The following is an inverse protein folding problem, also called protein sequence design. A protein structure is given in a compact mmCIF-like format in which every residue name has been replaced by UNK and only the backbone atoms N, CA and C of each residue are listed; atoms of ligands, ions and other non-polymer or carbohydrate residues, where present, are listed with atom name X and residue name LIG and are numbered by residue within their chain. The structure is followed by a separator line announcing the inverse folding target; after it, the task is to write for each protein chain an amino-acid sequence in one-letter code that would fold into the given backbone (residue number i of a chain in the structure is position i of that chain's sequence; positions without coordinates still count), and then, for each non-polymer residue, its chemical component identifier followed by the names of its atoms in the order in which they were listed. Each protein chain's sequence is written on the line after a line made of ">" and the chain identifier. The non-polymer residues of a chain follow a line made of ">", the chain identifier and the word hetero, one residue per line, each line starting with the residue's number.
data_IF_570094783392
#
_entry.id   IF_570094783392
#
_cell.length_a   1.000
_cell.length_b   1.000
_cell.length_c   1.000
_cell.angle_alpha   90.00
_cell.angle_beta   90.00
_cell.angle_gamma   90.00
#
_symmetry.space_group_name_H-M   'P 1'
#
loop_
_entity.id
_entity.type
_entity.pdbx_description
1 polymer ?
#
# COMPACT_ATOMS: atom_id res chain seq x y z
N UNK A 1 19.59 13.02 -7.88
CA UNK A 1 18.33 11.89 -8.55
C UNK A 1 18.50 12.30 -10.05
N UNK A 2 18.63 11.43 -10.86
CA UNK A 2 18.59 11.34 -12.13
C UNK A 2 17.50 11.89 -12.54
N UNK A 3 17.30 12.85 -12.80
CA UNK A 3 16.39 13.69 -13.89
C UNK A 3 15.82 12.83 -14.98
N UNK A 4 16.71 12.40 -15.58
CA UNK A 4 16.55 11.55 -16.88
C UNK A 4 15.54 9.96 -17.19
N UNK A 5 15.78 9.84 -15.35
CA UNK A 5 15.57 8.45 -15.07
C UNK A 5 14.00 8.66 -15.07
N UNK A 6 13.42 9.42 -14.10
CA UNK A 6 12.40 9.96 -13.86
C UNK A 6 11.53 10.02 -15.36
N UNK A 7 11.85 11.11 -15.89
CA UNK A 7 10.94 11.31 -17.68
C UNK A 7 11.07 9.71 -18.24
N UNK A 8 12.17 9.47 -18.39
CA UNK A 8 12.13 7.63 -18.94
C UNK A 8 10.76 7.29 -18.37
N UNK A 9 10.78 6.84 -17.16
CA UNK A 9 9.87 6.25 -16.23
C UNK A 9 8.04 6.35 -16.80
N UNK A 10 8.47 7.96 -16.63
CA UNK A 10 7.19 8.78 -16.91
C UNK A 10 6.70 8.44 -18.93
N UNK A 11 7.47 8.23 -19.46
CA UNK A 11 7.16 8.16 -20.39
C UNK A 11 6.78 6.57 -21.03
N UNK A 12 7.61 5.62 -20.72
CA UNK A 12 7.85 4.12 -20.73
C UNK A 12 6.11 3.67 -19.63
N UNK A 13 5.44 4.60 -19.23
CA UNK A 13 4.02 4.06 -18.81
C UNK A 13 3.23 5.32 -19.59
N UNK A 14 3.22 5.74 -20.51
CA UNK A 14 2.48 6.30 -21.20
C UNK A 14 2.21 7.04 -21.23
N UNK A 15 2.58 8.16 -20.14
CA UNK A 15 2.82 9.34 -19.28
C UNK A 15 3.21 10.89 -19.54
N UNK A 16 2.94 11.84 -20.31
CA UNK A 16 3.67 13.40 -20.10
C UNK A 16 4.71 13.69 -19.29
N UNK A 17 5.98 13.88 -19.31
CA UNK A 17 6.65 14.76 -18.16
C UNK A 17 6.47 16.02 -17.86
N UNK A 18 5.53 15.86 -17.69
CA UNK A 18 4.98 17.40 -16.72
C UNK A 18 5.87 18.43 -15.97
N UNK A 19 6.35 19.35 -15.68
CA UNK A 19 6.89 19.81 -14.64
C UNK A 19 6.29 19.73 -13.49
N UNK A 20 5.26 19.75 -13.27
CA UNK A 20 4.35 19.49 -12.11
C UNK A 20 4.28 17.53 -11.42
N UNK A 21 4.00 17.12 -12.53
CA UNK A 21 4.36 15.23 -12.52
C UNK A 21 5.61 15.09 -12.31
N UNK A 22 6.50 15.69 -12.99
CA UNK A 22 8.15 15.43 -12.08
C UNK A 22 8.11 15.57 -10.54
N UNK A 23 7.58 16.96 -10.60
CA UNK A 23 8.03 17.34 -9.30
C UNK A 23 7.50 16.49 -8.19
N UNK A 24 5.91 15.68 -8.41
CA UNK A 24 5.69 15.28 -7.42
C UNK A 24 6.25 13.61 -7.37
N UNK A 25 6.85 13.05 -8.32
CA UNK A 25 7.49 12.20 -8.18
C UNK A 25 8.97 12.22 -7.66
N UNK A 26 9.12 13.07 -8.12
CA UNK A 26 10.54 13.77 -7.22
C UNK A 26 10.69 13.53 -6.06
N UNK A 27 9.74 14.38 -5.28
CA UNK A 27 9.51 14.34 -4.07
C UNK A 27 8.96 13.14 -3.51
N UNK A 28 8.67 12.50 -3.63
CA UNK A 28 8.27 11.08 -3.58
C UNK A 28 9.12 10.24 -3.37
N UNK A 29 10.38 10.39 -4.83
CA UNK A 29 11.75 9.75 -4.82
C UNK A 29 12.49 9.88 -3.95
N UNK A 30 12.46 11.52 -2.78
CA UNK A 30 13.40 11.66 -2.12
C UNK A 30 12.91 11.68 -1.01
N UNK A 31 11.43 11.23 -0.51
CA UNK A 31 11.23 11.04 0.58
C UNK A 31 11.09 9.76 1.52
N UNK A 32 11.46 10.07 2.69
CA UNK A 32 11.70 8.67 3.23
C UNK A 32 10.47 8.46 3.85
N UNK A 33 9.02 8.90 3.73
CA UNK A 33 8.17 8.88 4.60
C UNK A 33 7.04 7.98 3.71
N UNK A 34 5.87 8.56 3.99
CA UNK A 34 4.55 8.30 3.17
C UNK A 34 3.48 9.29 3.44
N UNK A 35 3.66 10.31 2.08
CA UNK A 35 3.33 11.87 2.78
C UNK A 35 1.82 11.45 2.05
N UNK A 36 0.84 12.60 2.86
CA UNK A 36 -0.42 12.74 1.72
C UNK A 36 -0.53 13.55 1.05
N UNK A 37 -1.44 13.38 0.09
CA UNK A 37 -1.68 14.48 -0.66
C UNK A 37 -1.54 15.59 -0.91
N UNK A 38 -2.38 16.23 0.54
CA UNK A 38 -1.92 17.13 1.00
C UNK A 38 -0.70 17.94 1.49
N UNK A 39 -0.25 17.25 2.05
CA UNK A 39 1.38 17.24 2.17
C UNK A 39 2.35 17.40 1.18
N UNK A 40 1.70 16.50 -0.09
CA UNK A 40 2.84 16.40 -1.14
C UNK A 40 2.33 17.66 -2.08
N UNK A 41 1.45 17.83 -2.17
CA UNK A 41 0.50 19.23 -2.44
C UNK A 41 1.95 20.59 -1.75
N UNK A 42 1.78 20.54 -0.50
CA UNK A 42 2.12 21.45 0.04
C UNK A 42 3.71 21.72 -0.11
N UNK A 43 4.36 20.31 -0.38
CA UNK A 43 5.99 20.37 -0.68
C UNK A 43 6.46 20.84 -2.05
N UNK A 44 5.20 20.21 -2.78
CA UNK A 44 5.35 20.56 -4.95
C UNK A 44 5.37 22.30 -4.62
N UNK A 45 4.42 22.82 -4.08
CA UNK A 45 3.90 24.60 -4.35
C UNK A 45 5.01 25.27 -3.54
N UNK A 46 5.54 25.13 -2.35
CA UNK A 46 6.82 25.88 -1.54
C UNK A 46 7.73 25.51 -2.90
N UNK A 47 8.08 24.88 -3.70
CA UNK A 47 9.30 24.91 -4.64
C UNK A 47 8.96 25.74 -5.76
N UNK A 48 7.39 25.79 -6.36
CA UNK A 48 6.97 26.09 -7.25
C UNK A 48 4.97 26.11 -7.01
N UNK A 49 4.90 27.25 -6.79
CA UNK A 49 3.72 27.41 -6.41
C UNK A 49 2.23 28.26 -7.69
N UNK A 50 2.86 26.84 -8.91
CA UNK A 50 2.02 27.15 -10.26
C UNK A 50 1.06 25.77 -10.32
N UNK A 51 0.92 24.69 -9.07
CA UNK A 51 -0.20 23.63 -9.01
C UNK A 51 -1.12 24.11 -8.40
N UNK A 52 -2.10 23.76 -8.64
CA UNK A 52 -3.56 23.74 -7.93
C UNK A 52 -3.63 22.47 -7.23
N UNK A 53 -4.84 22.38 -6.11
CA UNK A 53 -4.85 21.19 -5.15
C UNK A 53 -5.27 19.79 -6.58
N UNK A 54 -6.34 20.26 -7.33
CA UNK A 54 -6.62 19.48 -8.45
C UNK A 54 -5.63 19.04 -8.76
N UNK A 55 -4.82 19.64 -9.59
CA UNK A 55 -3.71 18.97 -10.50
C UNK A 55 -2.69 18.36 -9.90
N UNK A 56 -2.16 18.89 -8.25
CA UNK A 56 -1.74 17.62 -7.68
C UNK A 56 -2.20 16.27 -7.83
N UNK A 57 -3.70 16.22 -7.55
CA UNK A 57 -4.23 15.09 -7.25
C UNK A 57 -4.98 14.05 -7.91
N UNK A 58 -4.95 14.72 -9.21
CA UNK A 58 -4.86 14.61 -10.70
C UNK A 58 -3.44 13.41 -10.98
N UNK A 59 -2.42 14.67 -11.14
CA UNK A 59 -1.26 13.85 -11.11
C UNK A 59 -0.84 12.38 -10.15
N UNK A 60 -1.69 12.62 -8.64
CA UNK A 60 -1.37 11.33 -7.90
C UNK A 60 -2.18 9.97 -8.56
N UNK A 61 -3.40 10.19 -8.81
CA UNK A 61 -4.51 9.94 -9.54
C UNK A 61 -3.75 8.73 -10.64
N UNK A 62 -3.07 9.92 -11.93
CA UNK A 62 -2.82 9.40 -13.09
C UNK A 62 -1.10 8.35 -12.85
N UNK A 63 -0.06 8.86 -12.15
CA UNK A 63 0.96 7.87 -11.40
C UNK A 63 0.50 6.78 -10.58
N UNK A 64 -1.14 6.48 -9.79
CA UNK A 64 -0.86 5.31 -9.20
C UNK A 64 -1.38 4.20 -10.39
N UNK A 65 -2.28 4.88 -11.58
CA UNK A 65 -2.92 4.15 -12.43
C UNK A 65 -1.74 3.40 -13.10
N UNK A 66 -0.99 4.55 -13.49
CA UNK A 66 0.69 4.41 -14.57
C UNK A 66 1.29 2.80 -13.79
N UNK A 67 0.92 2.64 -12.27
CA UNK A 67 1.95 1.62 -11.55
C UNK A 67 3.18 2.33 -10.74
N UNK A 68 3.71 3.90 -11.12
CA UNK A 68 4.86 4.58 -10.81
C UNK A 68 4.91 5.32 -8.82
N UNK A 69 3.49 5.16 -9.03
CA UNK A 69 3.31 5.60 -7.14
C UNK A 69 2.05 4.61 -6.49
N UNK A 70 2.26 4.14 -5.43
CA UNK A 70 1.46 3.73 -4.88
C UNK A 70 0.98 3.94 -3.69
N UNK A 71 -0.53 3.79 -3.70
CA UNK A 71 -1.72 4.75 -2.66
C UNK A 71 -1.37 3.57 -1.38
N UNK A 72 -1.06 3.77 -0.17
CA UNK A 72 -1.80 3.22 0.97
C UNK A 72 -2.76 3.47 1.65
N UNK A 73 -4.09 2.71 1.89
CA UNK A 73 -4.76 2.99 2.52
C UNK A 73 -4.47 3.08 4.10
N UNK A 74 -4.97 3.73 4.66
CA UNK A 74 -4.90 4.24 6.31
C UNK A 74 -6.73 3.85 6.93
N UNK A 75 -6.92 3.09 7.62
CA UNK A 75 -8.04 3.37 7.94
C UNK A 75 -8.66 4.83 8.89
N UNK A 76 -9.50 4.64 8.37
CA UNK A 76 -9.66 5.76 9.05
C UNK A 76 -9.14 7.25 8.50
N UNK A 77 -8.52 7.54 7.91
CA UNK A 77 -7.06 8.86 7.68
C UNK A 77 -6.70 9.02 6.13
N UNK A 78 -6.24 10.09 5.80
CA UNK A 78 -5.74 10.13 4.62
C UNK A 78 -4.76 9.09 3.91
N UNK A 79 -4.99 8.88 2.79
CA UNK A 79 -4.41 7.59 1.94
C UNK A 79 -3.11 8.11 1.89
N UNK A 80 -1.92 7.44 2.15
CA UNK A 80 -0.54 7.55 1.93
C UNK A 80 -0.19 7.49 0.60
N UNK A 81 1.13 8.23 0.17
CA UNK A 81 1.68 7.42 -1.41
C UNK A 81 3.27 7.53 -1.31
N UNK A 82 3.54 6.34 -1.80
CA UNK A 82 4.94 6.13 -2.00
C UNK A 82 5.51 5.56 -3.59
N UNK A 83 6.65 6.04 -3.57
CA UNK A 83 7.63 5.99 -5.12
C UNK A 83 8.74 5.17 -5.10
N UNK A 84 8.94 3.97 -3.96
CA UNK A 84 10.00 3.39 -4.08
C UNK A 84 9.38 2.38 -5.39
N UNK A 85 10.63 2.29 -5.83
CA UNK A 85 10.47 0.84 -6.80
C UNK A 85 10.68 -0.02 -6.30
N UNK A 86 11.41 -0.11 -5.20
CA UNK A 86 11.88 -1.99 -4.96
C UNK A 86 10.54 -1.88 -3.90
N UNK A 87 10.39 -3.68 -4.39
CA UNK A 87 9.56 -4.57 -3.35
C UNK A 87 9.63 -4.12 -1.93
N UNK A 88 8.46 -4.06 -0.90
CA UNK A 88 9.09 -3.42 0.25
C UNK A 88 7.29 -3.92 0.92
N UNK A 89 7.19 -4.47 2.26
CA UNK A 89 5.78 -3.90 3.36
C UNK A 89 6.17 -2.88 3.92
N UNK A 90 4.73 -3.29 4.56
CA UNK A 90 4.15 -1.70 5.32
C UNK A 90 3.69 -2.10 6.21
N UNK A 91 4.42 -0.92 7.18
CA UNK A 91 3.74 -1.18 8.84
C UNK A 91 2.97 -0.10 9.08
N UNK A 92 1.76 -0.07 9.77
CA UNK A 92 0.67 1.22 9.79
C UNK A 92 0.37 0.74 11.37
N UNK A 93 0.90 2.29 12.03
CA UNK A 93 0.80 2.27 13.30
C UNK A 93 -0.91 3.13 13.49
N UNK A 94 -1.38 1.94 14.22
CA UNK A 94 -2.29 2.32 14.71
C UNK A 94 -3.15 3.32 15.27
N UNK A 95 -2.13 4.12 16.07
CA UNK A 95 -2.24 5.28 17.43
C UNK A 95 -2.30 6.30 16.28
N UNK A 96 -1.03 6.35 15.65
CA UNK A 96 -0.94 8.12 15.25
C UNK A 96 -0.86 7.81 13.67
N UNK A 97 -1.10 6.63 12.95
CA UNK A 97 -1.32 6.48 11.39
C UNK A 97 -0.04 6.61 11.05
N UNK A 98 1.00 6.50 10.74
CA UNK A 98 2.60 6.63 10.46
C UNK A 98 2.55 5.10 9.94
N UNK A 99 2.86 5.19 8.27
CA UNK A 99 3.82 4.44 8.09
C UNK A 99 4.91 4.06 7.53
N UNK A 100 5.55 3.16 7.77
CA UNK A 100 6.99 2.91 7.93
C UNK A 100 7.13 1.89 6.45
N UNK A 101 8.46 1.51 5.83
CA UNK A 101 8.82 0.59 5.45
C UNK A 101 9.65 -0.89 5.72
N UNK A 102 8.46 -1.72 5.82
CA UNK A 102 9.36 -3.17 6.25
C UNK A 102 9.95 -3.74 5.65
N UNK A 103 11.26 -4.62 5.40
CA UNK A 103 11.70 -4.88 4.63
C UNK A 103 11.11 -5.97 3.69
N UNK A 104 11.13 -6.32 2.54
CA UNK A 104 10.97 -7.61 1.91
C UNK A 104 11.18 -8.91 1.97
N UNK A 105 10.19 -10.01 2.50
CA UNK A 105 10.73 -11.16 2.70
C UNK A 105 9.34 -12.25 1.42
N UNK A 106 10.00 -13.15 1.31
CA UNK A 106 9.14 -14.26 0.77
C UNK A 106 7.87 -14.22 1.84
N UNK A 107 6.52 -14.01 0.78
CA UNK A 107 5.09 -14.69 1.56
C UNK A 107 5.37 -16.24 0.94
N UNK A 108 4.48 -17.28 1.92
CA UNK A 108 4.70 -18.34 1.45
C UNK A 108 3.05 -18.05 0.50
N UNK A 109 3.64 -18.63 -1.00
CA UNK A 109 2.21 -18.53 -1.90
C UNK A 109 1.35 -19.33 -1.24
N UNK A 110 -0.20 -18.75 -1.38
CA UNK A 110 -1.59 -19.41 -0.55
C UNK A 110 -1.35 -20.91 -1.92
N UNK A 111 -1.67 -22.28 -1.46
CA UNK A 111 -2.10 -23.27 -1.92
C UNK A 111 -2.81 -23.30 -3.13
N UNK A 112 -2.67 -23.68 -4.39
CA UNK A 112 -3.55 -23.98 -5.66
C UNK A 112 -5.13 -23.55 -5.44
N UNK A 113 -5.37 -24.53 -4.60
CA UNK A 113 -6.69 -24.53 -4.02
C UNK A 113 -7.40 -23.57 -3.43
N UNK A 114 -6.59 -22.95 -2.20
CA UNK A 114 -6.92 -21.52 -1.62
C UNK A 114 -7.40 -20.17 -2.64
N UNK A 115 -6.76 -20.20 -3.98
CA UNK A 115 -6.90 -19.25 -4.73
C UNK A 115 -7.90 -18.99 -5.64
N UNK A 116 -8.30 -20.44 -6.02
CA UNK A 116 -9.78 -21.14 -6.96
C UNK A 116 -8.95 -21.01 -8.46
N UNK A 117 -9.70 -20.16 -9.26
CA UNK A 117 -9.51 -20.38 -10.35
C UNK A 117 -8.42 -18.91 -10.81
N UNK A 118 -8.33 -18.06 -9.63
CA UNK A 118 -7.62 -16.86 -9.61
C UNK A 118 -6.07 -16.74 -10.06
N UNK A 119 -5.79 -15.28 -11.07
CA UNK A 119 -4.57 -15.35 -10.83
C UNK A 119 -3.59 -14.48 -10.17
N UNK A 120 -2.66 -14.89 -9.33
CA UNK A 120 -2.01 -13.72 -8.20
C UNK A 120 -0.78 -12.69 -9.28
N UNK A 121 -1.42 -12.16 -9.27
CA UNK A 121 0.18 -10.67 -9.56
C UNK A 121 1.15 -10.70 -8.32
N UNK A 122 0.24 -10.45 -7.40
CA UNK A 122 1.36 -9.24 -6.50
C UNK A 122 0.31 -9.94 -4.93
N UNK A 123 1.33 -10.05 -4.00
CA UNK A 123 0.88 -10.02 -2.54
C UNK A 123 1.37 -9.33 -2.02
N UNK A 124 1.07 -8.18 -1.11
CA UNK A 124 1.52 -7.08 0.21
C UNK A 124 1.33 -7.87 1.28
N UNK A 125 2.38 -7.27 1.97
CA UNK A 125 1.54 -7.42 4.00
C UNK A 125 1.90 -6.06 4.26
N UNK A 126 0.65 -6.29 5.08
CA UNK A 126 0.62 -4.85 5.95
C UNK A 126 0.73 -5.09 7.44
N UNK A 127 1.66 -4.90 8.09
CA UNK A 127 1.64 -4.60 9.22
C UNK A 127 1.24 -3.35 10.35
N UNK A 128 0.03 -3.91 11.27
CA UNK A 128 -0.01 -3.06 12.17
C UNK A 128 -0.12 -3.12 13.39
N UNK A 129 0.13 -1.97 14.35
CA UNK A 129 0.50 -2.16 15.82
C UNK A 129 0.85 -0.78 16.22
N UNK A 130 1.80 -0.35 17.37
CA UNK A 130 1.92 0.57 17.94
C UNK A 130 3.73 0.67 17.18
N UNK A 131 3.80 2.18 16.83
CA UNK A 131 5.42 2.34 16.40
C UNK A 131 5.92 2.48 17.75
N UNK A 132 7.30 2.78 17.56
CA UNK A 132 8.49 3.22 18.40
C UNK A 132 7.99 4.49 19.37
N UNK A 133 7.38 4.84 18.90
CA UNK A 133 7.29 6.69 19.79
C UNK A 133 6.09 6.28 20.49
N UNK A 134 4.92 5.14 19.62
CA UNK A 134 3.63 5.47 20.37
C UNK A 134 3.41 4.22 21.39
N UNK A 135 4.28 3.02 21.23
CA UNK A 135 4.50 2.01 22.58
C UNK A 135 4.76 2.73 23.87
N UNK A 136 4.10 2.19 24.54
CA UNK A 136 4.17 2.55 26.17
C UNK A 136 5.58 1.96 26.22
N UNK A 137 6.25 2.95 26.81
CA UNK A 137 7.51 2.35 28.19
C UNK A 137 7.14 1.73 28.90
N UNK A 138 7.29 0.29 28.46
CA UNK A 138 7.35 -0.40 29.78
C UNK A 138 8.44 -0.71 30.69
N UNK A 139 8.22 -0.19 31.83
CA UNK A 139 9.21 -0.48 33.14
C UNK A 139 10.03 -2.09 32.23
N UNK A 140 11.45 -1.88 32.61
CA UNK A 140 11.94 -3.17 32.29
C UNK A 140 11.67 -4.45 32.97
N UNK A 141 10.90 -5.43 32.62
CA UNK A 141 10.57 -6.90 32.79
C UNK A 141 11.11 -7.76 32.20
N UNK A 142 12.08 -8.14 32.63
CA UNK A 142 13.39 -9.47 32.22
C UNK A 142 11.90 -10.39 31.58
N UNK A 143 11.82 -10.60 30.64
CA UNK A 143 11.32 -11.77 30.33
C UNK A 143 9.76 -12.06 30.27
N UNK A 144 9.73 -11.49 28.95
CA UNK A 144 8.44 -11.80 27.87
C UNK A 144 8.48 -12.33 26.75
N UNK A 145 7.86 -13.27 26.66
CA UNK A 145 7.66 -14.33 25.18
C UNK A 145 7.18 -13.04 24.39
N UNK A 146 7.89 -12.89 23.22
CA UNK A 146 7.20 -12.35 22.19
C UNK A 146 6.17 -12.29 21.36
N UNK A 147 5.20 -11.43 21.97
CA UNK A 147 3.99 -11.71 21.90
C UNK A 147 3.42 -12.51 20.51
N UNK A 148 2.76 -13.27 20.46
CA UNK A 148 2.14 -14.04 18.78
C UNK A 148 1.22 -13.12 18.49
N UNK A 149 2.03 -12.92 17.09
CA UNK A 149 0.99 -11.85 16.02
C UNK A 149 -0.45 -12.79 15.69
N UNK A 150 -1.24 -12.38 15.36
CA UNK A 150 -2.73 -12.75 14.71
C UNK A 150 -2.41 -12.65 13.54
N UNK A 151 -2.57 -13.23 12.53
CA UNK A 151 -2.71 -13.15 11.40
C UNK A 151 -4.10 -13.13 11.35
N UNK A 152 -4.67 -11.80 10.36
CA UNK A 152 -6.55 -11.74 10.62
C UNK A 152 -6.35 -11.54 9.21
N UNK A 153 -6.66 -12.70 8.85
CA UNK A 153 -7.14 -13.05 7.38
C UNK A 153 -8.52 -12.64 7.38
N UNK A 154 -8.80 -11.20 6.28
CA UNK A 154 -9.71 -10.75 6.20
C UNK A 154 -11.05 -11.84 6.01
N UNK A 155 -11.96 -12.54 6.92
CA UNK A 155 -13.41 -12.71 6.23
C UNK A 155 -13.50 -12.03 5.23
N UNK A 156 -13.64 -12.17 4.18
CA UNK A 156 -14.92 -11.54 3.26
C UNK A 156 -16.15 -12.64 3.39
N UNK A 157 -17.49 -11.91 4.60
CA UNK A 157 -18.34 -12.38 4.82
C UNK A 157 -18.85 -13.14 3.57
N UNK A 158 -18.98 -14.28 3.12
CA UNK A 158 -20.11 -14.63 1.94
C UNK A 158 -21.64 -14.44 2.77
N UNK A 159 -21.70 -13.82 2.09
CA UNK A 159 -23.71 -13.58 1.94
C UNK A 159 -24.30 -14.96 1.99
N UNK A 160 -25.57 -15.04 2.07
CA UNK A 160 -25.81 -15.96 2.50
C UNK A 160 -26.25 -17.16 0.88
N UNK A 161 -25.66 -18.18 0.45
CA UNK A 161 -25.96 -18.92 -0.44
C UNK A 161 -26.87 -19.63 -0.32
N UNK A 162 -28.06 -19.65 -0.42
CA UNK A 162 -29.52 -20.08 -0.57
C UNK A 162 -29.23 -21.56 -0.73
N UNK A 163 -29.54 -22.32 0.35
CA UNK A 163 -30.09 -23.99 0.07
C UNK A 163 -31.24 -24.04 -0.15
N UNK A 164 -30.53 -25.27 -1.49
CA UNK A 164 -31.98 -25.93 -2.04
C UNK A 164 -30.90 -27.27 -2.48
N UNK A 165 -31.23 -28.45 -1.96
CA UNK A 165 -31.99 -29.26 -1.84
C UNK A 165 -31.65 -30.38 -2.52
N UNK A 166 -31.56 -31.63 -1.76
CA UNK A 166 -31.96 -32.52 -1.94
C UNK A 166 -31.98 -33.68 -3.54
N UNK A 167 -31.45 -34.57 -3.64
CA UNK A 167 -31.70 -35.54 -4.86
C UNK A 167 -30.49 -36.52 -5.00
N UNK A 168 -31.07 -37.63 -3.98
CA UNK A 168 -31.34 -39.07 -4.06
C UNK A 168 -30.46 -40.27 -5.76
N UNK A 169 -29.15 -40.85 -5.17
CA UNK A 169 -29.48 -41.97 -5.38
C UNK A 169 -29.49 -42.55 -6.93
N UNK A 170 -28.33 -43.34 -7.04
CA UNK A 170 -29.04 -44.98 -7.44
C UNK A 170 -27.93 -44.80 -8.68
N UNK A 171 -26.87 -45.98 -8.88
CA UNK A 171 -26.40 -47.46 -9.25
C UNK A 171 -26.33 -47.44 -10.90
N UNK A 172 -25.72 -48.31 -11.18
CA UNK A 172 -25.66 -49.02 -11.94
C UNK A 172 -24.63 -48.90 -13.19
N UNK A 173 -23.95 -49.53 -13.59
CA UNK A 173 -22.95 -50.48 -14.65
C UNK A 173 -22.12 -50.11 -15.03
#
# INVERSE_FOLDING_TARGET
>A
MDAEAIKRSLEASGLRCTPQRYAVIAFLRECNRHPTAAEIFKAVNRADPRSSRATTYNNLRDLVQAGLVREVAVEGRAARFDAKGMRHHHFICDRCGKVEDMEWYDVPRPASGSVGKRILRECELIFRGLCTKCTPRRPSRKGSKAGGYRINVARQQAGPAAIAANGKSQQGW
#
